data_IF_329199817172
#
_entry.id   IF_329199817172
#
_cell.length_a   1.000
_cell.length_b   1.000
_cell.length_c   1.000
_cell.angle_alpha   90.00
_cell.angle_beta   90.00
_cell.angle_gamma   90.00
#
_symmetry.space_group_name_H-M   'P 1'
#
loop_
_entity.id
_entity.type
_entity.pdbx_description
1 polymer ?
#
# COMPACT_ATOMS: atom_id res chain seq x y z
N UNK A 1 -4.07 7.28 20.38
CA UNK A 1 -2.90 7.68 19.45
C UNK A 1 -2.06 8.79 20.53
N UNK A 2 -2.87 9.90 20.80
CA UNK A 2 -1.86 10.90 21.57
C UNK A 2 -1.26 10.65 22.80
N UNK A 3 -1.92 9.80 23.69
CA UNK A 3 -1.48 9.14 25.06
C UNK A 3 -0.31 8.36 24.39
N UNK A 4 -0.31 7.25 23.82
CA UNK A 4 0.68 6.80 23.03
C UNK A 4 1.93 7.40 23.08
N UNK A 5 1.41 8.29 22.02
CA UNK A 5 2.79 9.32 21.41
C UNK A 5 3.37 10.09 22.63
N UNK A 6 2.73 10.13 23.74
CA UNK A 6 3.60 10.76 25.01
C UNK A 6 4.29 9.47 25.98
N UNK A 7 4.39 8.11 25.87
CA UNK A 7 5.03 7.33 26.46
C UNK A 7 6.44 7.49 26.31
N UNK A 8 7.03 7.24 27.66
CA UNK A 8 8.66 7.09 27.33
C UNK A 8 9.77 6.31 26.69
N UNK A 9 8.86 4.69 26.18
CA UNK A 9 9.60 3.27 26.50
C UNK A 9 8.40 2.86 26.12
N UNK A 10 9.26 1.62 25.34
CA UNK A 10 7.72 0.81 24.59
C UNK A 10 7.22 0.11 25.90
N UNK A 11 7.68 -0.27 27.26
CA UNK A 11 7.16 -0.86 28.15
C UNK A 11 5.24 -0.25 28.98
N UNK A 12 5.70 1.58 29.08
CA UNK A 12 4.82 2.08 28.98
C UNK A 12 3.79 1.85 27.74
N UNK A 13 4.21 2.19 26.77
CA UNK A 13 3.52 1.77 25.54
C UNK A 13 2.56 0.75 25.76
N UNK A 14 3.03 0.07 25.84
CA UNK A 14 2.75 -1.70 26.00
C UNK A 14 1.28 -1.77 26.78
N UNK A 15 1.58 -1.19 28.55
CA UNK A 15 0.50 -1.28 28.96
C UNK A 15 -0.60 0.00 28.49
N UNK A 16 -0.55 0.76 27.28
CA UNK A 16 -1.54 2.09 26.88
C UNK A 16 -2.32 0.74 26.17
N UNK A 17 -1.43 -0.07 25.29
CA UNK A 17 -1.83 -0.70 24.11
C UNK A 17 -2.83 -1.92 24.74
N UNK A 18 -2.43 -2.39 25.55
CA UNK A 18 -3.48 -3.26 26.33
C UNK A 18 -4.20 -2.90 27.18
N UNK A 19 -4.73 -1.65 27.44
CA UNK A 19 -6.06 -0.72 27.48
C UNK A 19 -6.83 -0.77 26.53
N UNK A 20 -6.40 -0.45 25.44
CA UNK A 20 -7.12 -0.41 23.84
C UNK A 20 -7.35 -1.98 23.49
N UNK A 21 -6.88 -3.10 24.24
CA UNK A 21 -7.30 -4.31 23.62
C UNK A 21 -6.41 -4.86 22.80
N UNK A 22 -5.02 -4.20 22.85
CA UNK A 22 -4.37 -4.83 21.92
C UNK A 22 -3.46 -6.26 22.82
N UNK A 23 -4.00 -7.35 22.56
CA UNK A 23 -3.46 -8.11 23.57
C UNK A 23 -1.83 -8.70 23.72
N UNK A 24 -1.83 -8.98 22.32
CA UNK A 24 -0.52 -9.65 21.85
C UNK A 24 1.05 -8.92 21.74
N UNK A 25 0.41 -7.32 22.10
CA UNK A 25 1.93 -6.40 22.56
C UNK A 25 2.87 -7.00 23.57
N UNK A 26 2.60 -7.81 24.72
CA UNK A 26 4.00 -8.40 25.69
C UNK A 26 5.38 -8.39 24.95
N UNK A 27 5.39 -8.45 23.51
CA UNK A 27 6.53 -8.67 23.19
C UNK A 27 7.08 -7.38 22.91
N UNK A 28 6.37 -6.38 23.19
CA UNK A 28 7.05 -4.55 22.42
C UNK A 28 7.92 -5.09 23.56
N UNK A 29 7.91 -5.23 24.96
CA UNK A 29 9.32 -4.92 25.51
C UNK A 29 10.52 -5.33 25.18
N UNK A 30 10.22 -6.83 24.37
CA UNK A 30 11.68 -7.18 23.63
C UNK A 30 12.25 -6.02 22.31
N UNK A 31 11.46 -5.49 22.17
CA UNK A 31 11.70 -4.28 20.82
C UNK A 31 11.17 -5.18 19.17
N UNK A 32 10.47 -5.96 19.34
CA UNK A 32 9.96 -6.75 18.24
C UNK A 32 8.48 -5.67 17.57
N UNK A 33 8.95 -4.33 17.52
CA UNK A 33 7.93 -3.72 16.80
C UNK A 33 7.48 -4.49 15.69
N UNK A 34 7.65 -4.67 14.33
CA UNK A 34 7.30 -5.45 13.27
C UNK A 34 6.63 -6.91 13.23
N UNK A 35 7.47 -7.47 14.64
CA UNK A 35 6.27 -8.52 14.84
C UNK A 35 5.16 -8.67 15.06
N UNK A 36 4.99 -7.61 16.15
CA UNK A 36 3.76 -7.29 17.07
C UNK A 36 2.55 -6.57 15.30
N UNK A 37 2.87 -5.47 14.73
CA UNK A 37 2.23 -4.78 13.38
C UNK A 37 1.55 -6.32 12.93
N UNK A 38 2.77 -6.90 12.21
CA UNK A 38 2.54 -8.07 11.15
C UNK A 38 1.20 -8.88 12.11
N UNK A 39 1.50 -9.25 13.09
CA UNK A 39 0.46 -9.88 14.41
C UNK A 39 -0.83 -9.71 14.19
N UNK A 40 -1.07 -8.29 14.44
CA UNK A 40 -2.25 -7.53 14.27
C UNK A 40 -3.04 -7.13 12.85
N UNK A 41 -2.03 -7.11 11.43
CA UNK A 41 -2.18 -7.27 10.22
C UNK A 41 -2.79 -8.64 9.98
N UNK A 42 -2.10 -9.59 10.45
CA UNK A 42 -2.76 -10.88 10.17
C UNK A 42 -4.03 -11.18 11.50
N UNK A 43 -4.43 -10.99 11.81
CA UNK A 43 -5.46 -10.96 12.85
C UNK A 43 -6.93 -10.36 12.05
N UNK A 44 -6.43 -9.03 11.55
CA UNK A 44 -7.43 -8.10 10.67
C UNK A 44 -7.67 -9.09 9.71
N UNK A 45 -6.86 -9.45 9.09
CA UNK A 45 -7.31 -10.23 7.68
C UNK A 45 -8.49 -11.20 7.73
N UNK A 46 -7.42 -12.51 8.95
CA UNK A 46 -8.45 -13.50 9.41
C UNK A 46 -9.72 -13.31 9.41
N UNK A 47 -10.09 -11.79 10.48
CA UNK A 47 -11.38 -11.55 10.69
C UNK A 47 -12.23 -10.93 9.76
N UNK A 48 -11.52 -10.27 8.72
CA UNK A 48 -12.36 -9.85 7.38
C UNK A 48 -12.59 -10.87 6.44
N UNK A 49 -11.79 -11.52 6.21
CA UNK A 49 -12.03 -13.00 5.50
C UNK A 49 -13.04 -13.60 5.69
N UNK A 50 -12.56 -14.29 6.96
CA UNK A 50 -14.14 -15.05 7.57
C UNK A 50 -15.49 -14.32 7.42
N UNK A 51 -15.63 -13.08 7.03
CA UNK A 51 -16.77 -12.25 7.89
C UNK A 51 -17.36 -11.70 6.46
N UNK A 52 -16.45 -11.07 5.58
CA UNK A 52 -17.09 -10.66 3.95
C UNK A 52 -17.33 -11.82 3.15
N UNK A 53 -18.93 -11.63 2.81
CA UNK A 53 -19.36 -12.53 1.95
C UNK A 53 -19.18 -12.72 0.21
N UNK A 54 -17.85 -11.91 -0.01
CA UNK A 54 -16.95 -11.71 -1.93
C UNK A 54 -15.51 -11.23 -1.13
N UNK A 55 -14.77 -11.96 -1.55
CA UNK A 55 -13.16 -12.11 -1.48
C UNK A 55 -12.88 -11.12 -2.53
N UNK A 56 -13.33 -10.90 -3.74
CA UNK A 56 -13.43 -10.44 -4.75
C UNK A 56 -13.86 -8.87 -4.71
N UNK A 57 -15.45 -8.66 -3.91
CA UNK A 57 -14.92 -7.27 -3.91
C UNK A 57 -13.93 -6.25 -3.03
N UNK A 58 -13.50 -6.83 -2.23
CA UNK A 58 -12.13 -6.85 -1.20
C UNK A 58 -10.78 -6.95 -1.78
N UNK A 59 -10.60 -7.26 -3.15
CA UNK A 59 -9.43 -7.32 -3.64
C UNK A 59 -7.99 -6.46 -3.58
N UNK A 60 -8.43 -5.17 -3.43
CA UNK A 60 -7.94 -4.06 -3.01
C UNK A 60 -7.01 -4.33 -1.76
N UNK A 61 -7.84 -4.80 -1.24
CA UNK A 61 -7.10 -5.35 0.22
C UNK A 61 -5.88 -6.19 0.33
N UNK A 62 -6.05 -7.79 -0.58
CA UNK A 62 -5.82 -9.28 -0.36
C UNK A 62 -4.76 -8.96 -1.81
N UNK A 63 -5.28 -8.87 -3.02
CA UNK A 63 -4.58 -9.26 -4.39
C UNK A 63 -3.04 -8.49 -3.93
N UNK A 64 -2.66 -7.02 -3.35
CA UNK A 64 -1.34 -6.69 -3.51
C UNK A 64 -0.22 -7.86 -2.32
N UNK A 65 -0.77 -8.31 -1.57
CA UNK A 65 0.02 -9.60 -0.60
C UNK A 65 -0.12 -10.59 -1.61
N UNK A 66 -0.52 -11.45 -2.87
CA UNK A 66 -0.49 -12.24 -3.60
C UNK A 66 0.42 -12.08 -4.93
N UNK A 67 0.21 -10.56 -5.10
CA UNK A 67 1.38 -10.59 -6.13
C UNK A 67 2.85 -9.82 -5.11
N UNK A 68 2.71 -9.52 -3.97
CA UNK A 68 4.14 -9.84 -3.57
C UNK A 68 4.45 -11.11 -3.41
N UNK A 69 3.80 -11.49 -3.10
CA UNK A 69 4.38 -13.07 -2.77
C UNK A 69 5.03 -13.75 -4.22
N UNK A 70 4.14 -13.97 -5.28
CA UNK A 70 4.19 -14.27 -6.79
C UNK A 70 6.09 -13.49 -6.71
N UNK A 71 6.22 -12.09 -6.96
CA UNK A 71 6.87 -11.38 -6.88
C UNK A 71 8.67 -11.70 -6.06
N UNK A 72 8.10 -12.44 -4.76
CA UNK A 72 9.09 -12.18 -4.34
C UNK A 72 9.67 -13.63 -4.65
N UNK A 73 8.70 -14.93 -4.82
CA UNK A 73 9.28 -16.62 -5.41
C UNK A 73 9.91 -16.32 -6.52
N UNK A 74 9.37 -15.64 -7.34
CA UNK A 74 10.16 -15.66 -8.77
C UNK A 74 11.64 -15.07 -8.88
N UNK A 75 11.85 -14.23 -7.95
CA UNK A 75 12.73 -13.06 -7.75
C UNK A 75 13.78 -14.45 -6.95
N UNK A 76 12.99 -15.05 -6.05
CA UNK A 76 14.30 -15.94 -5.48
C UNK A 76 14.43 -17.25 -6.81
N UNK A 77 13.40 -17.93 -6.96
CA UNK A 77 13.94 -18.80 -8.47
C UNK A 77 14.58 -18.24 -9.56
N UNK A 78 14.52 -17.19 -9.72
CA UNK A 78 15.65 -16.50 -10.49
C UNK A 78 17.46 -16.54 -9.88
N UNK A 79 17.50 -16.35 -8.61
CA UNK A 79 18.73 -16.31 -7.92
C UNK A 79 18.69 -17.33 -7.35
N UNK A 80 18.53 -18.73 -7.97
CA UNK A 80 18.37 -20.42 -7.47
C UNK A 80 18.61 -19.63 -5.85
N UNK A 81 17.31 -19.48 -5.33
CA UNK A 81 17.26 -19.32 -3.86
C UNK A 81 16.18 -20.09 -3.33
N UNK A 82 15.57 -20.31 -2.27
CA UNK A 82 14.58 -20.52 -1.66
C UNK A 82 13.95 -18.98 -0.95
N UNK A 83 12.51 -18.62 -1.11
CA UNK A 83 11.90 -17.48 -1.05
C UNK A 83 12.27 -17.19 0.34
N UNK A 84 12.52 -16.43 1.19
CA UNK A 84 13.30 -16.11 2.50
C UNK A 84 11.69 -15.82 3.23
N UNK A 85 11.03 -16.39 3.72
CA UNK A 85 9.77 -16.95 4.87
C UNK A 85 9.25 -15.17 5.33
N UNK A 86 10.29 -14.52 5.61
CA UNK A 86 10.02 -13.86 6.44
C UNK A 86 10.12 -12.53 5.87
N UNK A 87 10.32 -12.30 4.23
CA UNK A 87 9.45 -11.63 2.98
C UNK A 87 7.90 -12.04 2.83
N UNK A 88 7.78 -12.77 2.92
CA UNK A 88 6.13 -13.54 2.24
C UNK A 88 5.32 -12.88 3.57
N UNK A 89 4.33 -12.76 2.71
CA UNK A 89 2.78 -11.94 3.48
C UNK A 89 1.84 -13.12 3.52
N UNK A 90 1.19 -13.42 4.95
CA UNK A 90 -0.14 -13.63 5.23
C UNK A 90 -1.00 -13.24 4.81
N UNK A 91 -1.14 -12.20 4.61
CA UNK A 91 -2.93 -11.28 3.82
C UNK A 91 -3.00 -11.10 2.93
N UNK A 92 -3.03 -12.59 1.78
CA UNK A 92 -3.43 -12.74 0.47
C UNK A 92 -4.69 -13.37 0.76
N UNK A 93 -5.25 -13.94 -0.48
CA UNK A 93 -6.10 -14.52 -0.79
C UNK A 93 -5.91 -16.11 -1.06
N UNK A 94 -4.50 -16.15 -1.28
CA UNK A 94 -3.66 -17.55 -1.27
C UNK A 94 -2.34 -17.58 -0.39
N UNK A 95 -2.45 -18.75 0.55
CA UNK A 95 -1.06 -18.83 1.01
C UNK A 95 0.04 -18.87 0.63
N UNK A 96 0.99 -18.15 1.40
CA UNK A 96 2.28 -17.86 0.72
C UNK A 96 3.25 -19.36 0.32
N UNK A 97 2.68 -20.43 1.23
CA UNK A 97 3.30 -21.99 0.89
C UNK A 97 3.18 -22.19 -0.71
N UNK A 98 1.50 -22.35 -0.93
CA UNK A 98 0.53 -22.72 -2.08
C UNK A 98 1.52 -21.55 -3.15
N UNK A 99 1.66 -20.35 -3.31
CA UNK A 99 2.05 -19.47 -4.04
C UNK A 99 3.42 -20.03 -4.47
N UNK A 100 4.28 -20.03 -2.91
CA UNK A 100 5.73 -20.55 -3.55
C UNK A 100 6.19 -22.14 -4.49
N UNK A 101 5.12 -22.85 -3.88
CA UNK A 101 5.21 -24.35 -4.66
C UNK A 101 4.25 -24.01 -6.29
N UNK A 102 3.55 -23.28 -6.49
CA UNK A 102 3.33 -23.08 -7.82
C UNK A 102 4.81 -22.43 -8.70
N UNK A 103 4.97 -21.74 -7.93
CA UNK A 103 5.94 -21.06 -8.88
C UNK A 103 7.47 -22.15 -8.78
N UNK A 104 7.55 -22.79 -7.94
CA UNK A 104 8.78 -23.51 -7.76
C UNK A 104 8.22 -24.75 -8.57
N UNK A 105 6.97 -25.35 -8.67
CA UNK A 105 6.49 -26.66 -9.67
C UNK A 105 6.39 -26.12 -11.30
N UNK A 106 6.54 -24.72 -11.41
CA UNK A 106 5.82 -23.54 -12.85
C UNK A 106 4.68 -24.70 -13.16
N UNK A 107 3.57 -24.86 -11.80
CA UNK A 107 2.16 -24.76 -11.99
C UNK A 107 1.38 -23.44 -11.74
N UNK A 108 1.10 -23.35 -12.99
CA UNK A 108 0.11 -21.83 -12.96
C UNK A 108 -1.30 -22.50 -13.13
N UNK A 109 -1.58 -23.50 -12.86
CA UNK A 109 -3.12 -23.40 -13.35
C UNK A 109 -3.90 -22.88 -12.22
N UNK A 110 -4.42 -22.91 -11.30
CA UNK A 110 -5.14 -22.28 -9.97
C UNK A 110 -4.72 -20.83 -9.87
N UNK A 111 -3.74 -20.11 -10.81
CA UNK A 111 -3.54 -18.28 -10.54
C UNK A 111 -4.50 -18.15 -11.73
N UNK A 112 -5.39 -16.70 -11.05
CA UNK A 112 -5.89 -16.08 -12.23
C UNK A 112 -5.21 -15.53 -13.26
N UNK A 113 -6.07 -15.30 -14.53
CA UNK A 113 -5.69 -15.51 -15.73
C UNK A 113 -4.82 -14.33 -15.88
N UNK A 114 -4.67 -13.10 -15.36
CA UNK A 114 -3.95 -11.62 -15.51
C UNK A 114 -2.37 -12.18 -14.59
N UNK A 115 -2.56 -12.50 -13.49
CA UNK A 115 -1.51 -13.17 -12.73
C UNK A 115 -0.67 -13.80 -13.24
N UNK A 116 -1.65 -15.19 -13.88
CA UNK A 116 -0.65 -16.20 -14.66
C UNK A 116 -0.42 -15.53 -16.27
N UNK A 117 -0.72 -14.64 -16.63
CA UNK A 117 -0.39 -14.27 -17.62
C UNK A 117 1.35 -13.05 -17.36
N UNK A 118 1.42 -12.48 -16.33
CA UNK A 118 2.26 -11.47 -15.86
C UNK A 118 3.50 -12.52 -15.41
N UNK A 119 3.01 -14.03 -15.09
CA UNK A 119 4.20 -14.59 -14.62
C UNK A 119 4.90 -15.61 -15.72
N UNK A 120 4.34 -15.56 -16.56
CA UNK A 120 4.53 -15.93 -17.73
C UNK A 120 5.39 -14.56 -18.66
N UNK A 121 5.54 -13.97 -18.85
CA UNK A 121 5.63 -12.24 -19.23
C UNK A 121 6.88 -12.15 -18.71
N UNK A 122 7.01 -12.11 -16.94
CA UNK A 122 8.31 -11.77 -16.50
C UNK A 122 9.00 -12.70 -16.11
N UNK A 123 8.69 -14.26 -16.50
CA UNK A 123 9.88 -15.10 -16.60
C UNK A 123 10.46 -15.24 -17.73
N UNK A 124 9.82 -14.61 -19.22
CA UNK A 124 10.28 -14.67 -20.52
C UNK A 124 11.02 -13.66 -20.59
N UNK A 125 11.03 -12.54 -20.05
CA UNK A 125 12.21 -11.09 -19.83
C UNK A 125 13.09 -11.85 -19.09
N UNK A 126 12.62 -12.51 -17.97
CA UNK A 126 14.20 -12.77 -17.35
C UNK A 126 14.84 -13.74 -18.15
N UNK A 127 14.55 -14.53 -18.88
CA UNK A 127 15.17 -15.38 -19.74
C UNK A 127 15.72 -15.08 -20.93
N UNK A 128 15.76 -13.97 -21.18
CA UNK A 128 16.49 -13.09 -22.26
C UNK A 128 17.13 -12.05 -21.60
N UNK A 129 17.58 -12.47 -20.32
CA UNK A 129 18.41 -11.31 -19.38
C UNK A 129 18.28 -10.22 -18.80
N UNK A 130 16.60 -9.62 -18.87
CA UNK A 130 16.29 -8.46 -18.23
C UNK A 130 16.77 -8.06 -16.99
N UNK A 131 15.93 -6.55 -16.59
CA UNK A 131 16.31 -6.05 -15.38
C UNK A 131 15.22 -6.78 -14.24
N UNK A 132 15.83 -7.02 -13.23
CA UNK A 132 14.66 -7.97 -11.83
C UNK A 132 13.74 -6.88 -11.68
N UNK A 133 14.36 -5.43 -12.05
CA UNK A 133 12.84 -4.14 -11.91
C UNK A 133 11.28 -4.15 -12.94
N UNK A 134 12.10 -4.43 -14.01
CA UNK A 134 10.86 -5.62 -15.35
C UNK A 134 9.79 -6.25 -14.12
N UNK A 135 10.16 -7.09 -13.37
CA UNK A 135 9.08 -7.85 -12.75
C UNK A 135 8.45 -7.58 -11.60
N UNK A 136 8.51 -6.36 -11.20
CA UNK A 136 8.49 -5.29 -10.58
C UNK A 136 6.86 -4.78 -10.98
N UNK A 137 7.37 -4.16 -12.26
CA UNK A 137 6.35 -3.27 -13.22
C UNK A 137 5.18 -4.35 -13.74
N UNK A 138 5.66 -5.62 -14.08
CA UNK A 138 5.18 -6.23 -14.95
C UNK A 138 4.01 -6.68 -13.74
N UNK A 139 3.81 -7.07 -12.73
CA UNK A 139 2.98 -7.54 -11.68
C UNK A 139 2.60 -6.71 -10.80
N UNK A 140 2.80 -5.32 -10.42
CA UNK A 140 2.43 -4.31 -10.72
C UNK A 140 1.30 -4.16 -11.17
N UNK A 141 1.32 -3.86 -12.49
CA UNK A 141 0.57 -3.72 -13.85
C UNK A 141 -0.70 -4.47 -13.22
N UNK A 142 -0.51 -5.93 -13.34
CA UNK A 142 -1.30 -6.90 -13.25
C UNK A 142 -2.17 -6.77 -12.56
N UNK A 143 -1.55 -6.58 -11.01
CA UNK A 143 -1.74 -6.52 -9.87
C UNK A 143 -3.20 -5.42 -9.75
N UNK A 144 -3.14 -4.09 -10.18
CA UNK A 144 -3.69 -2.57 -10.13
C UNK A 144 -4.95 -3.21 -11.23
N UNK A 145 -4.39 -4.16 -12.17
CA UNK A 145 -5.75 -3.76 -13.48
C UNK A 145 -6.69 -5.13 -12.67
N UNK A 146 -5.87 -6.06 -12.23
CA UNK A 146 -6.79 -7.36 -11.74
C UNK A 146 -8.14 -6.46 -10.46
N UNK A 147 -7.14 -5.79 -9.47
CA UNK A 147 -8.50 -4.59 -8.66
C UNK A 147 -9.19 -3.78 -9.11
N UNK A 148 -8.66 -3.17 -10.11
CA UNK A 148 -9.69 -2.29 -11.00
C UNK A 148 -11.00 -3.29 -11.55
N UNK A 149 -10.19 -4.10 -12.62
CA UNK A 149 -11.42 -4.70 -12.99
C UNK A 149 -12.48 -5.62 -11.62
N UNK A 150 -11.44 -5.88 -10.99
CA UNK A 150 -12.94 -6.59 -9.26
C UNK A 150 -13.69 -5.17 -8.91
N UNK A 151 -13.54 -4.30 -8.82
CA UNK A 151 -14.33 -2.95 -8.47
C UNK A 151 -15.19 -2.69 -9.11
N UNK A 152 -14.94 -2.71 -10.74
CA UNK A 152 -16.08 -2.65 -11.79
C UNK A 152 -16.84 -3.85 -11.23
N UNK A 153 -17.04 -4.83 -11.48
CA UNK A 153 -17.57 -6.11 -11.83
C UNK A 153 -18.54 -6.11 -10.77
N UNK A 154 -17.83 -5.37 -9.39
CA UNK A 154 -18.31 -5.49 -8.53
C UNK A 154 -19.81 -4.40 -8.76
N UNK A 155 -19.76 -3.25 -9.43
CA UNK A 155 -20.57 -2.30 -9.33
C UNK A 155 -21.23 -1.15 -8.72
N UNK A 156 -20.37 -1.59 -7.15
CA UNK A 156 -19.93 -0.67 -6.13
C UNK A 156 -19.37 0.76 -6.25
N UNK A 157 -20.42 1.66 -6.67
CA UNK A 157 -19.33 3.19 -6.78
C UNK A 157 -18.27 3.63 -5.78
N UNK A 158 -18.73 3.09 -4.48
CA UNK A 158 -17.56 3.32 -3.60
C UNK A 158 -16.27 2.66 -3.31
N UNK A 159 -16.22 1.56 -3.89
CA UNK A 159 -15.11 0.44 -3.99
C UNK A 159 -14.44 1.05 -5.45
N UNK A 160 -15.50 1.40 -6.47
CA UNK A 160 -14.63 2.00 -7.63
C UNK A 160 -14.07 3.28 -7.52
N UNK A 161 -14.53 4.29 -6.59
CA UNK A 161 -14.18 5.57 -6.42
C UNK A 161 -12.70 5.13 -5.45
N UNK A 162 -13.16 4.12 -4.52
CA UNK A 162 -11.60 3.71 -4.01
C UNK A 162 -10.77 3.69 -4.33
N UNK A 163 -10.71 2.52 -5.52
CA UNK A 163 -9.99 1.94 -6.41
C UNK A 163 -9.27 2.96 -7.48
N UNK A 164 -9.65 3.44 -8.22
CA UNK A 164 -9.49 4.67 -9.11
C UNK A 164 -8.19 5.52 -7.77
N UNK A 165 -8.88 6.23 -7.12
CA UNK A 165 -8.09 7.40 -5.95
C UNK A 165 -6.57 6.73 -5.28
N UNK A 166 -6.77 5.37 -5.46
CA UNK A 166 -5.79 4.62 -5.01
C UNK A 166 -4.56 4.40 -5.83
N UNK A 167 -5.27 4.12 -6.94
CA UNK A 167 -4.30 4.33 -8.31
C UNK A 167 -3.95 5.72 -8.98
N UNK A 168 -4.37 6.38 -8.30
CA UNK A 168 -3.95 8.01 -8.77
C UNK A 168 -2.70 8.41 -7.29
N UNK A 169 -3.12 8.07 -6.62
CA UNK A 169 -2.26 8.20 -5.42
C UNK A 169 -0.98 7.46 -5.83
N UNK A 170 -0.97 6.16 -5.90
CA UNK A 170 0.04 5.08 -6.58
C UNK A 170 0.85 6.14 -7.62
N UNK A 171 0.33 6.19 -8.69
CA UNK A 171 1.11 7.41 -9.78
C UNK A 171 1.42 8.65 -9.42
N UNK A 172 0.79 9.45 -8.49
CA UNK A 172 1.61 10.26 -8.36
C UNK A 172 2.62 10.33 -7.17
N UNK A 173 2.86 9.26 -6.35
CA UNK A 173 4.11 8.58 -5.76
C UNK A 173 5.02 8.62 -6.03
N UNK A 174 4.64 7.48 -7.55
CA UNK A 174 5.95 7.10 -8.75
C UNK A 174 5.96 8.12 -9.45
N UNK A 175 5.38 9.38 -9.61
CA UNK A 175 5.84 10.45 -10.32
C UNK A 175 6.53 11.34 -9.97
N UNK A 176 6.60 11.24 -8.43
CA UNK A 176 7.60 12.22 -7.52
C UNK A 176 8.71 11.54 -7.37
N UNK A 177 9.22 10.54 -6.41
CA UNK A 177 9.89 9.53 -6.99
C UNK A 177 10.83 9.72 -8.19
N UNK A 178 10.12 9.66 -9.02
CA UNK A 178 11.09 8.81 -10.29
C UNK A 178 11.48 10.26 -10.26
N UNK A 179 10.72 11.62 -10.39
CA UNK A 179 11.44 12.63 -10.81
C UNK A 179 12.90 13.15 -9.45
N UNK A 180 12.79 13.05 -8.30
CA UNK A 180 13.37 13.35 -7.61
C UNK A 180 14.60 12.56 -7.69
N UNK A 181 14.55 11.20 -8.40
CA UNK A 181 15.81 10.39 -8.77
C UNK A 181 16.73 10.89 -10.10
N UNK A 182 15.68 11.86 -10.91
CA UNK A 182 16.06 12.45 -12.50
C UNK A 182 15.93 11.10 -13.19
N UNK A 183 15.13 10.83 -13.07
CA UNK A 183 14.33 9.29 -14.64
C UNK A 183 13.43 10.64 -15.14
N UNK A 184 14.24 10.07 -16.52
CA UNK A 184 13.16 10.46 -17.42
C UNK A 184 11.51 10.22 -17.65
N UNK A 185 10.96 10.92 -18.40
CA UNK A 185 9.00 11.04 -18.45
C UNK A 185 8.95 9.35 -19.10
N UNK A 186 9.71 9.06 -19.92
CA UNK A 186 9.74 7.49 -20.60
C UNK A 186 9.41 6.53 -19.37
N UNK A 187 10.38 6.53 -18.31
CA UNK A 187 10.10 5.52 -18.09
C UNK A 187 8.87 6.08 -16.34
N UNK A 188 8.51 6.93 -16.26
CA UNK A 188 7.42 6.82 -15.57
C UNK A 188 6.48 6.33 -16.47
N UNK A 189 6.26 6.52 -17.91
CA UNK A 189 5.35 6.14 -19.10
C UNK A 189 4.89 5.19 -18.70
N UNK A 190 6.55 3.80 -18.36
CA UNK A 190 6.28 2.47 -18.34
C UNK A 190 5.63 1.99 -17.00
N UNK A 191 5.86 2.83 -15.78
CA UNK A 191 4.94 2.03 -14.56
C UNK A 191 3.97 2.88 -14.38
N UNK A 192 3.48 3.63 -15.30
CA UNK A 192 1.61 4.26 -14.89
C UNK A 192 1.11 3.37 -15.00
N UNK A 193 0.02 2.77 -13.67
CA UNK A 193 -0.90 2.33 -13.50
C UNK A 193 -2.59 2.92 -13.99
N UNK A 194 -2.72 1.88 -14.75
CA UNK A 194 -4.05 2.31 -15.52
C UNK A 194 -5.05 2.04 -14.47
N UNK A 195 -6.39 3.11 -15.16
CA UNK A 195 -7.71 2.92 -14.31
C UNK A 195 -7.85 3.73 -13.69
N UNK A 196 -7.30 4.56 -13.04
CA UNK A 196 -7.03 5.51 -12.31
C UNK A 196 -8.34 6.78 -13.29
N UNK A 197 -8.23 8.12 -12.39
CA UNK A 197 -8.60 9.01 -12.60
C UNK A 197 -8.01 10.04 -13.26
N UNK A 198 -7.06 9.70 -13.27
CA UNK A 198 -5.73 10.75 -13.70
C UNK A 198 -5.37 10.40 -15.03
N UNK A 199 -5.16 10.91 -16.26
CA UNK A 199 -4.49 10.20 -17.53
C UNK A 199 -3.09 10.48 -17.48
N UNK A 200 -2.36 9.42 -17.98
CA UNK A 200 -1.07 9.18 -18.08
C UNK A 200 -0.48 10.61 -18.77
N UNK A 201 -1.19 10.90 -19.86
CA UNK A 201 -0.82 12.38 -20.40
C UNK A 201 -0.81 13.12 -19.83
N UNK A 202 -1.73 13.93 -18.68
CA UNK A 202 -1.31 14.82 -18.00
C UNK A 202 -0.31 14.75 -17.63
N UNK A 203 -0.40 13.88 -16.45
CA UNK A 203 1.84 13.66 -15.50
C UNK A 203 3.04 13.55 -16.52
N UNK A 204 2.58 13.03 -17.80
CA UNK A 204 3.62 13.09 -18.54
C UNK A 204 3.98 14.66 -18.92
N UNK A 205 3.08 15.45 -19.33
CA UNK A 205 3.23 16.90 -19.94
C UNK A 205 3.82 17.39 -18.64
N UNK A 206 3.04 17.23 -17.59
CA UNK A 206 3.47 18.03 -16.42
C UNK A 206 4.64 17.63 -15.57
N UNK A 207 5.66 16.94 -16.37
CA UNK A 207 6.90 16.07 -16.01
C UNK A 207 7.72 16.85 -15.26
N UNK A 208 8.35 18.06 -16.32
CA UNK A 208 9.04 18.93 -16.16
C UNK A 208 8.96 20.30 -15.19
N UNK A 209 7.23 20.62 -14.79
CA UNK A 209 6.80 22.27 -14.68
C UNK A 209 7.27 21.70 -12.83
N UNK A 210 7.03 22.93 -13.01
CA UNK A 210 7.03 23.56 -11.29
C UNK A 210 6.26 22.83 -10.81
N UNK A 211 6.27 22.26 -8.93
CA UNK A 211 5.45 21.66 -8.38
C UNK A 211 4.19 22.87 -8.07
N UNK A 212 3.88 23.79 -8.08
CA UNK A 212 3.30 25.08 -8.16
C UNK A 212 2.15 24.83 -9.17
N UNK A 213 2.67 24.42 -10.38
CA UNK A 213 1.84 24.50 -11.84
C UNK A 213 0.92 23.03 -11.71
N UNK A 214 1.92 21.83 -11.25
CA UNK A 214 1.05 20.33 -11.09
C UNK A 214 0.37 20.81 -10.22
N UNK A 215 0.43 21.21 -9.17
CA UNK A 215 -0.79 21.44 -8.17
C UNK A 215 -2.06 22.21 -8.33
N UNK A 216 -2.01 23.02 -9.71
CA UNK A 216 -3.02 23.63 -9.99
C UNK A 216 -3.86 22.66 -10.85
N UNK A 217 -2.99 21.85 -11.88
CA UNK A 217 -3.49 21.29 -13.19
C UNK A 217 -4.07 19.86 -11.80
N UNK A 218 -3.92 19.28 -10.84
CA UNK A 218 -4.04 18.24 -10.09
C UNK A 218 -5.29 18.46 -8.99
N UNK A 219 -5.67 20.03 -9.32
CA UNK A 219 -6.97 20.60 -8.22
C UNK A 219 -8.06 19.76 -8.37
N UNK A 220 -8.61 19.48 -9.87
CA UNK A 220 -9.75 19.02 -9.96
C UNK A 220 -10.06 17.44 -9.54
N UNK A 221 -8.48 17.06 -9.45
CA UNK A 221 -8.28 15.25 -8.37
C UNK A 221 -8.00 15.38 -7.07
N UNK A 222 -8.43 16.27 -6.50
CA UNK A 222 -7.89 17.05 -5.49
C UNK A 222 -6.68 16.75 -4.81
N UNK A 223 -5.67 16.62 -5.39
CA UNK A 223 -4.51 16.39 -5.16
C UNK A 223 -3.60 17.92 -5.28
N UNK A 224 -4.37 19.31 -5.14
CA UNK A 224 -3.74 20.30 -5.07
C UNK A 224 -2.73 20.63 -3.69
N UNK A 225 -3.18 20.24 -2.59
CA UNK A 225 -2.33 20.54 -1.32
C UNK A 225 -1.49 19.52 -1.04
N UNK A 226 -1.51 18.00 -1.29
CA UNK A 226 -0.50 17.06 -1.83
C UNK A 226 0.87 17.52 -2.69
N UNK A 227 0.57 18.42 -3.62
CA UNK A 227 1.86 18.43 -4.90
C UNK A 227 2.39 19.89 -4.12
N UNK A 228 1.43 20.80 -3.64
CA UNK A 228 2.06 22.57 -3.24
C UNK A 228 2.63 21.93 -2.02
N UNK A 229 2.18 21.38 -0.58
CA UNK A 229 2.83 21.32 0.32
C UNK A 229 3.78 20.20 0.46
N UNK A 230 3.42 18.53 -0.24
CA UNK A 230 4.17 17.79 -0.22
C UNK A 230 5.33 18.08 -1.64
N UNK A 231 5.41 18.50 -2.26
CA UNK A 231 6.14 18.57 -3.47
C UNK A 231 6.90 19.97 -2.45
N UNK A 232 7.00 20.89 -2.37
CA UNK A 232 7.81 22.01 -1.03
C UNK A 232 8.38 20.89 -0.78
N UNK A 233 8.31 20.27 0.58
CA UNK A 233 8.65 19.62 1.43
C UNK A 233 9.84 18.64 0.43
N UNK A 234 9.49 17.92 -0.20
CA UNK A 234 10.63 16.95 -0.70
C UNK A 234 11.93 17.72 -1.66
N UNK A 235 11.30 19.20 -2.27
CA UNK A 235 12.26 20.25 -2.80
C UNK A 235 13.21 21.11 -1.53
N UNK A 236 12.86 21.13 -0.76
CA UNK A 236 13.48 21.75 0.66
C UNK A 236 14.13 20.65 1.18
N UNK A 237 13.71 19.25 1.69
CA UNK A 237 14.21 18.31 2.46
C UNK A 237 15.00 17.15 1.77
N UNK A 238 14.37 16.94 0.31
CA UNK A 238 14.35 15.34 -0.01
C UNK A 238 13.51 14.26 0.35
N UNK A 239 12.59 14.64 2.03
CA UNK A 239 12.10 14.00 2.73
C UNK A 239 10.47 13.72 2.04
N UNK A 240 10.09 12.39 2.24
CA UNK A 240 8.59 11.90 1.56
C UNK A 240 7.88 11.89 2.79
N UNK A 241 8.29 12.12 3.43
CA UNK A 241 7.23 11.59 5.00
C UNK A 241 6.04 12.59 4.55
N UNK A 242 5.93 14.11 4.50
CA UNK A 242 4.73 14.68 4.47
C UNK A 242 3.82 14.58 3.28
N UNK A 243 4.80 14.45 2.35
CA UNK A 243 4.29 14.11 0.95
C UNK A 243 3.27 12.94 1.39
N UNK A 244 3.71 11.44 1.59
CA UNK A 244 2.93 10.55 1.73
C UNK A 244 1.87 10.75 2.77
N UNK A 245 1.99 11.57 3.66
CA UNK A 245 0.88 11.68 5.21
C UNK A 245 -0.15 12.05 4.24
N UNK A 246 0.04 12.83 3.73
CA UNK A 246 -0.85 14.01 2.60
C UNK A 246 -1.68 12.83 1.67
N UNK A 247 -0.88 12.06 0.85
CA UNK A 247 -1.86 11.18 0.40
C UNK A 247 -2.58 10.52 0.77
N UNK A 248 -1.67 9.35 1.62
CA UNK A 248 -2.55 8.63 2.94
C UNK A 248 -4.17 9.38 3.55
N UNK A 249 -3.94 10.66 3.97
CA UNK A 249 -5.28 11.47 4.38
C UNK A 249 -5.97 11.41 3.13
N UNK A 250 -5.61 11.94 1.59
CA UNK A 250 -6.68 12.15 0.67
C UNK A 250 -7.36 10.84 0.98
N UNK A 251 -6.88 9.69 0.66
CA UNK A 251 -7.47 8.43 0.94
C UNK A 251 -8.39 8.10 2.01
N UNK A 252 -7.86 8.53 3.29
CA UNK A 252 -8.77 8.44 4.69
C UNK A 252 -9.69 9.48 4.46
N UNK A 253 -9.60 10.75 3.79
CA UNK A 253 -11.06 11.44 3.96
C UNK A 253 -12.08 10.70 2.89
N UNK A 254 -11.76 10.36 1.60
CA UNK A 254 -12.17 9.45 0.27
C UNK A 254 -12.85 8.29 2.10
N UNK A 255 -12.54 7.61 2.56
CA UNK A 255 -13.35 6.17 3.63
C UNK A 255 -14.01 6.97 4.70
N UNK A 256 -13.99 8.35 5.11
CA UNK A 256 -14.59 8.41 5.76
C UNK A 256 -16.45 8.91 5.14
N UNK A 257 -16.45 8.83 4.06
CA UNK A 257 -17.62 8.99 3.16
C UNK A 257 -18.74 7.29 3.90
N UNK A 258 -17.75 6.60 3.59
CA UNK A 258 -18.36 5.01 4.21
C UNK A 258 -18.97 4.77 5.39
N UNK A 259 -18.68 5.89 6.43
CA UNK A 259 -19.81 6.30 7.61
C UNK A 259 -20.99 6.50 7.34
N UNK A 260 -21.34 6.84 6.21
CA UNK A 260 -23.06 7.44 5.93
C UNK A 260 -23.71 6.68 5.22
N UNK A 261 -23.34 5.10 4.75
CA UNK A 261 -23.17 3.80 4.06
C UNK A 261 -23.73 2.93 5.08
N UNK A 262 -25.22 2.49 5.01
CA UNK A 262 -25.71 1.49 5.99
C UNK A 262 -25.54 -0.10 4.90
N UNK A 263 -25.33 -0.17 4.47
CA UNK A 263 -25.21 -1.39 3.35
C UNK A 263 -24.14 -1.78 2.35
N UNK A 264 -23.99 -2.87 2.24
CA UNK A 264 -22.86 -3.01 0.62
C UNK A 264 -21.60 -3.15 1.65
N UNK A 265 -20.54 -2.71 0.67
CA UNK A 265 -19.35 -3.31 0.87
C UNK A 265 -18.57 -1.62 1.79
N UNK A 266 -18.84 -0.97 1.49
CA UNK A 266 -18.41 0.63 1.44
C UNK A 266 -17.73 0.59 3.31
N UNK A 267 -18.98 0.29 4.38
CA UNK A 267 -18.82 0.25 5.61
C UNK A 267 -17.40 -0.69 6.23
N UNK A 268 -17.02 -1.79 5.41
CA UNK A 268 -16.29 -2.79 5.67
C UNK A 268 -14.79 -2.11 5.17
N UNK A 269 -14.56 -1.67 3.92
CA UNK A 269 -13.99 -1.42 3.20
C UNK A 269 -13.47 0.29 4.22
N UNK A 270 -14.03 0.84 4.27
CA UNK A 270 -13.75 1.97 5.10
C UNK A 270 -13.42 1.91 6.37
N UNK A 271 -13.75 0.74 7.45
CA UNK A 271 -13.36 0.13 8.90
C UNK A 271 -11.43 -0.34 8.03
N UNK A 272 -12.11 -1.71 7.01
CA UNK A 272 -10.62 -1.96 6.69
C UNK A 272 -9.48 -0.65 6.72
N UNK A 273 -9.04 0.24 6.01
CA UNK A 273 -8.72 1.02 5.45
C UNK A 273 -8.11 1.67 6.86
N UNK A 274 -8.86 2.41 7.73
CA UNK A 274 -8.70 2.63 9.13
C UNK A 274 -7.93 2.27 9.96
N UNK A 275 -8.38 0.85 9.91
CA UNK A 275 -7.34 -0.16 10.97
C UNK A 275 -6.07 -0.25 10.62
N UNK A 276 -6.26 -0.43 9.00
CA UNK A 276 -4.57 -0.25 8.76
C UNK A 276 -3.96 1.02 8.71
N UNK A 277 -4.82 2.14 8.54
CA UNK A 277 -4.15 3.31 8.82
C UNK A 277 -3.65 3.77 10.47
N UNK A 278 -4.41 2.78 11.14
CA UNK A 278 -4.36 3.03 12.78
C UNK A 278 -2.67 2.01 12.96
N UNK A 279 -2.63 1.11 12.33
CA UNK A 279 -1.51 0.18 12.67
C UNK A 279 -0.38 0.94 11.73
N UNK A 280 -0.37 1.32 11.00
CA UNK A 280 0.63 2.17 10.46
C UNK A 280 1.45 3.32 11.30
N UNK A 281 -0.07 4.00 11.82
CA UNK A 281 0.30 5.01 12.75
C UNK A 281 0.97 4.44 14.48
N UNK A 282 0.47 3.13 14.56
CA UNK A 282 0.82 2.48 15.46
C UNK A 282 2.53 2.03 15.61
N UNK A 283 2.68 1.77 14.48
CA UNK A 283 4.16 1.67 13.82
C UNK A 283 5.07 3.01 14.20
N UNK A 284 4.63 3.96 13.42
CA UNK A 284 5.63 5.18 13.67
C UNK A 284 5.53 5.49 15.05
N UNK A 285 4.61 5.65 15.99
CA UNK A 285 4.50 5.88 17.12
C UNK A 285 5.53 4.77 18.06
N UNK A 286 5.19 3.69 18.06
CA UNK A 286 6.38 2.56 18.54
C UNK A 286 7.85 2.54 18.18
N UNK A 287 8.15 2.90 16.89
CA UNK A 287 9.61 3.01 16.51
C UNK A 287 10.16 4.25 17.05
N UNK A 288 9.39 5.71 16.85
CA UNK A 288 9.88 6.83 17.63
C UNK A 288 10.11 6.63 18.68
N UNK A 289 9.54 6.10 19.81
CA UNK A 289 8.99 5.80 21.35
C UNK A 289 10.95 5.14 21.22
N UNK A 290 10.99 3.72 20.41
CA UNK A 290 11.92 3.04 20.31
C UNK A 290 13.40 3.69 20.02
N UNK A 291 13.61 4.52 19.17
CA UNK A 291 14.77 5.59 18.89
C UNK A 291 14.99 6.95 19.21
N UNK A 292 13.91 6.86 20.72
CA UNK A 292 14.00 8.67 21.27
C UNK A 292 13.46 9.68 20.94
N UNK A 293 12.85 9.41 19.65
CA UNK A 293 12.33 10.94 18.65
C UNK A 293 11.54 11.77 19.84
N UNK A 294 11.40 12.60 19.13
CA UNK A 294 10.62 13.90 20.88
C UNK A 294 8.73 13.81 20.23
N UNK A 295 8.24 13.99 21.20
CA UNK A 295 6.69 13.36 20.64
C UNK A 295 6.39 14.65 19.21
N UNK A 296 6.48 15.92 19.13
CA UNK A 296 6.49 16.53 17.68
C UNK A 296 6.36 15.86 16.49
N UNK A 297 8.08 15.03 16.67
CA UNK A 297 8.63 14.77 15.54
C UNK A 297 7.61 13.78 14.89
N UNK A 298 6.83 12.90 15.90
CA UNK A 298 5.80 11.29 15.86
C UNK A 298 5.10 11.86 15.55
N UNK A 299 4.33 13.11 16.25
CA UNK A 299 3.01 13.68 15.87
C UNK A 299 2.96 13.83 14.06
N UNK A 300 3.85 14.90 13.76
CA UNK A 300 4.11 15.14 12.35
C UNK A 300 4.25 14.11 11.32
N UNK A 301 4.32 13.56 11.37
CA UNK A 301 4.40 11.87 10.89
C UNK A 301 3.16 11.22 11.08
N UNK A 302 2.00 11.19 11.65
CA UNK A 302 0.44 10.40 11.93
C UNK A 302 -0.13 11.12 10.60
N UNK A 303 -0.95 10.06 10.56
CA UNK A 303 -2.00 10.04 9.56
C UNK A 303 -3.13 9.94 10.15
N UNK A 304 -4.05 10.76 9.44
CA UNK A 304 -5.61 10.96 10.48
C UNK A 304 -6.23 9.87 10.60
N UNK A 305 -6.56 9.46 11.48
CA UNK A 305 -7.83 8.47 12.08
C UNK A 305 -8.65 8.44 11.36
N UNK A 306 -9.61 7.67 11.58
CA UNK A 306 -10.85 6.85 10.66
C UNK A 306 -12.06 7.60 11.34
N UNK A 307 -12.05 7.86 12.34
CA UNK A 307 -13.04 8.52 13.87
C UNK A 307 -12.61 9.37 14.05
#
# INVERSE_FOLDING_TARGET
MIRLASCKNLQSAETVLQEFGYRESEELSGGDIDGFIKREQESLHDMIYSTVPSHEEFAVYFLPSDYHNVKVCLKSEFLDMEPPEYMLMATGLESSRKTAGMIKERNYAFMPPEMKQAVAEAADLFGRGGDPQEIDIIMDKACFSQIADAAEKSGDDFLIGFVRLQIDINNIKSFMRLRQIGKAWPFFQKVFLEHGNISSRLLVTAYEEPYTQIAEKLEPYGFKNVMAEGGRSISETGDFSIFEKLCDNCLMEYCRKAKYETFGPAPIAGYLYGKMTELSNLRVILTGIFIGSGQEQINEKLRDPYV
#
